data_IF_603866968435
#
_entry.id   IF_603866968435
#
_cell.length_a   1.000
_cell.length_b   1.000
_cell.length_c   1.000
_cell.angle_alpha   90.00
_cell.angle_beta   90.00
_cell.angle_gamma   90.00
#
_symmetry.space_group_name_H-M   'P 1'
#
loop_
_entity.id
_entity.type
_entity.pdbx_description
1 polymer ?
#
# COMPACT_ATOMS: atom_id res chain seq x y z
N UNK A 1 60.51 12.51 -15.68
CA UNK A 1 60.20 11.38 -16.25
C UNK A 1 59.77 10.45 -15.28
N UNK A 2 58.56 9.95 -15.97
CA UNK A 2 58.15 8.86 -15.61
C UNK A 2 57.76 8.12 -14.69
N UNK A 3 56.46 8.60 -13.71
CA UNK A 3 55.10 7.07 -13.49
C UNK A 3 55.65 6.36 -12.45
N UNK A 4 54.73 5.76 -11.67
CA UNK A 4 53.79 5.77 -11.43
C UNK A 4 53.51 4.99 -10.07
N UNK A 5 51.96 5.88 -9.57
CA UNK A 5 51.07 5.06 -9.11
C UNK A 5 51.23 3.96 -8.20
N UNK A 6 50.05 3.92 -7.31
CA UNK A 6 49.33 3.34 -6.78
C UNK A 6 50.19 2.60 -5.26
N UNK A 7 49.86 3.58 -4.52
CA UNK A 7 49.80 2.70 -2.89
C UNK A 7 49.18 3.74 -2.49
N UNK A 8 47.68 4.07 -2.91
CA UNK A 8 46.98 4.08 -1.86
C UNK A 8 45.49 3.25 -1.96
N UNK A 9 45.81 2.18 -1.61
CA UNK A 9 44.93 0.43 -1.47
C UNK A 9 44.92 0.40 0.36
N UNK A 10 43.79 0.97 0.47
CA UNK A 10 43.45 0.83 1.98
C UNK A 10 42.31 1.90 2.32
N UNK A 11 41.83 2.75 1.88
CA UNK A 11 40.38 3.03 2.08
C UNK A 11 39.30 3.24 1.08
N UNK A 12 38.54 1.83 0.91
CA UNK A 12 37.19 1.89 0.41
C UNK A 12 36.69 0.16 0.61
N UNK A 13 36.35 0.59 1.81
CA UNK A 13 35.37 -0.71 2.36
C UNK A 13 33.91 -0.66 1.90
N UNK A 14 34.14 -0.78 -0.11
CA UNK A 14 33.10 -1.11 -0.92
C UNK A 14 32.58 -2.49 -0.57
N UNK A 15 30.81 -2.45 -0.17
CA UNK A 15 30.15 -3.03 -0.54
C UNK A 15 30.61 -4.23 -0.47
N UNK A 16 30.24 -4.65 0.83
CA UNK A 16 29.30 -5.87 1.59
C UNK A 16 28.18 -5.99 0.51
N UNK A 17 28.02 -6.95 -0.26
CA UNK A 17 27.32 -7.59 -0.94
C UNK A 17 26.78 -8.20 0.07
N UNK A 18 25.66 -7.78 0.88
CA UNK A 18 24.32 -8.03 1.22
C UNK A 18 22.97 -7.24 0.69
N UNK A 19 23.23 -6.91 -0.72
CA UNK A 19 21.66 -7.44 -1.05
C UNK A 19 21.65 -8.65 -1.04
N UNK A 20 21.27 -8.88 0.47
CA UNK A 20 20.25 -10.07 1.25
C UNK A 20 19.21 -9.93 -0.14
N UNK A 21 19.02 -11.29 -0.78
CA UNK A 21 18.39 -11.50 -1.36
C UNK A 21 17.19 -10.98 -0.97
N UNK A 22 16.04 -10.56 -2.17
CA UNK A 22 15.11 -10.11 -2.16
C UNK A 22 14.09 -11.28 -1.31
N UNK A 23 14.04 -10.58 0.10
CA UNK A 23 12.92 -11.34 0.90
C UNK A 23 11.38 -10.71 0.14
N UNK A 24 11.55 -10.45 -1.19
CA UNK A 24 10.11 -10.81 -1.50
C UNK A 24 9.91 -11.83 -1.11
N UNK A 25 9.18 -11.70 0.18
CA UNK A 25 7.83 -12.28 0.93
C UNK A 25 7.19 -12.60 -0.74
N UNK A 26 6.94 -13.65 -1.09
CA UNK A 26 5.87 -13.85 -2.18
C UNK A 26 4.46 -13.03 -0.88
N UNK A 27 3.98 -12.24 -1.44
CA UNK A 27 2.67 -11.61 -0.68
C UNK A 27 1.74 -12.94 -0.90
N UNK A 28 2.07 -13.77 -0.54
CA UNK A 28 1.27 -15.41 -0.17
C UNK A 28 0.09 -15.27 0.97
N UNK A 29 -0.38 -13.98 0.53
CA UNK A 29 -1.31 -13.81 1.73
C UNK A 29 -2.49 -13.96 0.59
N UNK A 30 -3.74 -14.14 1.16
CA UNK A 30 -5.52 -13.85 0.44
C UNK A 30 -5.30 -12.33 0.03
N UNK A 31 -5.59 -12.49 -0.85
CA UNK A 31 -5.58 -10.78 -1.65
C UNK A 31 -6.86 -10.20 -1.22
N UNK A 32 -8.12 -10.71 -0.58
CA UNK A 32 -9.05 -10.23 0.16
C UNK A 32 -8.48 -9.56 1.85
N UNK A 33 -7.70 -10.36 2.25
CA UNK A 33 -7.02 -10.00 3.57
C UNK A 33 -5.93 -8.78 3.06
N UNK A 34 -4.89 -8.59 2.06
CA UNK A 34 -4.55 -7.39 1.60
C UNK A 34 -5.16 -6.15 1.15
N UNK A 35 -6.56 -6.47 0.81
CA UNK A 35 -7.23 -5.48 0.62
C UNK A 35 -7.76 -4.88 2.15
N UNK A 36 -8.18 -5.68 2.80
CA UNK A 36 -8.69 -5.24 4.22
C UNK A 36 -7.74 -4.31 5.09
N UNK A 37 -6.40 -4.90 5.05
CA UNK A 37 -5.03 -4.35 5.35
C UNK A 37 -4.71 -2.86 5.44
N UNK A 38 -4.85 -2.54 3.79
CA UNK A 38 -4.23 -1.55 3.32
C UNK A 38 -5.55 -0.65 3.15
N UNK A 39 -6.61 -1.42 3.34
CA UNK A 39 -7.95 0.01 3.41
C UNK A 39 -8.00 0.95 4.88
N UNK A 40 -7.17 -0.32 6.18
CA UNK A 40 -7.34 0.10 7.36
C UNK A 40 -5.89 1.00 7.35
N UNK A 41 -4.67 0.99 6.58
CA UNK A 41 -3.79 1.55 6.60
C UNK A 41 -3.90 2.76 6.23
N UNK A 42 -4.53 3.10 4.89
CA UNK A 42 -5.34 4.30 4.59
C UNK A 42 -6.16 5.16 5.82
N UNK A 43 -6.96 4.70 6.37
CA UNK A 43 -7.82 5.32 7.51
C UNK A 43 -6.82 5.68 7.87
N UNK A 44 -5.50 4.89 8.78
CA UNK A 44 -5.46 5.44 9.88
C UNK A 44 -4.15 6.36 9.42
N UNK A 45 -3.46 6.79 8.48
CA UNK A 45 -3.00 7.79 7.95
C UNK A 45 -3.99 9.20 7.99
N UNK A 46 -5.40 8.67 7.40
CA UNK A 46 -6.21 9.96 7.39
C UNK A 46 -6.79 10.49 8.94
N UNK A 47 -6.58 9.49 9.62
CA UNK A 47 -6.64 9.57 11.17
C UNK A 47 -5.65 10.45 11.98
N UNK A 48 -4.84 9.67 11.72
CA UNK A 48 -3.32 10.64 12.59
C UNK A 48 -3.03 11.45 11.81
N UNK A 49 -3.31 12.06 10.75
CA UNK A 49 -2.99 13.48 9.99
C UNK A 49 -4.00 14.24 10.01
N UNK A 50 -5.23 14.02 10.52
CA UNK A 50 -6.24 14.90 10.15
C UNK A 50 -6.47 16.42 10.61
N UNK A 51 -5.48 16.68 11.75
CA UNK A 51 -4.90 18.60 11.81
C UNK A 51 -4.03 18.66 10.79
N UNK A 52 -3.74 18.32 10.43
CA UNK A 52 -3.09 18.71 8.73
C UNK A 52 -2.92 18.06 7.81
N UNK A 53 -4.25 18.70 7.02
CA UNK A 53 -4.89 17.99 5.62
C UNK A 53 -3.67 18.21 4.42
N UNK A 54 -3.24 18.60 4.30
CA UNK A 54 -1.40 19.08 3.27
C UNK A 54 -0.70 17.31 3.63
N UNK A 55 -0.37 17.11 4.93
CA UNK A 55 0.18 16.35 4.83
C UNK A 55 -0.77 15.02 5.05
N UNK A 56 -1.60 14.70 5.44
CA UNK A 56 -2.37 13.79 5.31
C UNK A 56 -1.93 13.23 3.86
N UNK A 57 -2.55 13.99 3.04
CA UNK A 57 -2.52 13.65 1.46
C UNK A 57 -1.31 13.08 1.09
N UNK A 58 -0.08 13.96 1.50
CA UNK A 58 1.44 13.43 1.32
C UNK A 58 1.38 11.92 1.51
N UNK A 59 0.83 12.08 2.87
CA UNK A 59 1.12 10.56 3.45
C UNK A 59 0.65 9.13 2.91
N UNK A 60 -0.70 9.68 2.62
CA UNK A 60 -1.51 9.21 1.58
C UNK A 60 -1.11 9.01 0.16
N UNK A 61 -0.34 9.81 -0.21
CA UNK A 61 0.50 9.46 -1.94
C UNK A 61 1.45 8.92 -1.58
N UNK A 62 2.29 8.94 -1.08
CA UNK A 62 3.33 8.57 -0.58
C UNK A 62 3.42 6.60 -0.17
N UNK A 63 2.38 6.29 0.82
CA UNK A 63 1.43 5.18 0.73
C UNK A 63 1.53 4.40 -0.24
N UNK A 64 0.58 5.25 -1.14
CA UNK A 64 0.13 4.09 -2.32
C UNK A 64 1.07 3.99 -3.58
N UNK A 65 2.63 5.17 -3.46
CA UNK A 65 3.50 4.68 -4.61
C UNK A 65 3.88 3.60 -3.76
N UNK A 66 4.52 3.77 -2.78
CA UNK A 66 5.57 2.34 -1.91
C UNK A 66 4.73 1.06 -2.50
N UNK A 67 3.49 1.41 -2.17
CA UNK A 67 2.28 0.21 -2.25
C UNK A 67 2.16 -0.38 -3.98
N UNK A 68 2.27 0.39 -4.88
CA UNK A 68 1.82 0.31 -5.87
C UNK A 68 2.07 -0.84 -6.91
N UNK A 69 3.69 -1.25 -6.73
CA UNK A 69 3.74 -2.89 -6.67
C UNK A 69 3.10 -4.21 -6.27
N UNK A 70 2.72 -3.65 -4.88
CA UNK A 70 2.01 -4.43 -3.99
C UNK A 70 0.72 -4.89 -4.84
N UNK A 71 -0.13 -3.72 -4.75
CA UNK A 71 -1.30 -3.52 -5.01
C UNK A 71 -1.54 -4.74 -6.54
N UNK A 72 -0.45 -4.16 -7.73
CA UNK A 72 -0.71 -4.64 -8.77
C UNK A 72 -0.35 -6.52 -8.60
N UNK A 73 0.37 -6.55 -7.71
CA UNK A 73 0.81 -8.38 -7.82
C UNK A 73 -0.69 -9.34 -7.09
N UNK A 74 -1.27 -8.00 -6.12
CA UNK A 74 -2.72 -8.62 -5.15
C UNK A 74 -3.49 -8.88 -6.51
N UNK A 75 -3.82 -7.41 -7.61
CA UNK A 75 -4.46 -7.99 -9.26
C UNK A 75 -4.65 -9.02 -9.35
N UNK A 76 -3.42 -9.38 -9.97
CA UNK A 76 -3.12 -10.75 -10.30
C UNK A 76 -3.53 -11.68 -9.50
N UNK A 77 -3.12 -11.82 -8.57
CA UNK A 77 -3.35 -12.96 -7.52
C UNK A 77 -4.81 -12.94 -7.43
N UNK A 78 -5.66 -12.10 -7.14
CA UNK A 78 -7.15 -11.83 -7.46
C UNK A 78 -8.27 -12.59 -8.86
N UNK A 79 -7.21 -11.88 -9.43
CA UNK A 79 -7.74 -12.35 -10.74
C UNK A 79 -7.79 -14.02 -11.03
N UNK A 80 -6.33 -14.59 -10.22
CA UNK A 80 -5.81 -15.52 -10.48
C UNK A 80 -6.75 -16.87 -9.76
N UNK A 81 -7.20 -16.47 -8.65
CA UNK A 81 -8.13 -16.91 -7.71
C UNK A 81 -9.45 -16.87 -7.85
N UNK A 82 -10.14 -15.73 -8.44
CA UNK A 82 -11.36 -16.16 -9.14
C UNK A 82 -11.57 -17.42 -10.14
N UNK A 83 -10.57 -17.62 -11.08
CA UNK A 83 -10.52 -17.83 -12.10
C UNK A 83 -10.59 -19.55 -11.69
N UNK A 84 -9.97 -19.58 -10.80
CA UNK A 84 -9.91 -21.32 -10.06
C UNK A 84 -10.68 -21.39 -9.01
N UNK A 85 -11.84 -20.10 -8.54
CA UNK A 85 -12.88 -20.54 -7.45
C UNK A 85 -14.00 -20.91 -8.71
N UNK A 86 -14.98 -21.85 -8.71
CA UNK A 86 -16.45 -22.06 -8.53
C UNK A 86 -16.93 -20.81 -8.16
N UNK A 87 -18.42 -21.11 -8.46
CA UNK A 87 -19.34 -19.92 -8.04
C UNK A 87 -19.87 -20.22 -6.68
N UNK A 88 -19.93 -21.18 -6.25
CA UNK A 88 -20.37 -21.03 -4.85
C UNK A 88 -18.99 -20.83 -3.73
N UNK A 89 -17.44 -21.27 -4.35
CA UNK A 89 -16.64 -20.54 -3.87
C UNK A 89 -16.80 -19.09 -3.87
N UNK A 90 -16.91 -18.72 -4.57
CA UNK A 90 -17.08 -16.86 -5.09
C UNK A 90 -18.28 -15.88 -4.07
N UNK A 91 -18.81 -16.88 -3.90
CA UNK A 91 -20.48 -16.13 -3.20
C UNK A 91 -19.69 -16.25 -1.88
N UNK A 92 -19.28 -17.75 -1.31
CA UNK A 92 -19.28 -18.09 0.36
C UNK A 92 -17.79 -17.09 0.27
N UNK A 93 -16.88 -16.64 -0.48
CA UNK A 93 -15.61 -15.88 -0.26
C UNK A 93 -16.15 -14.02 -0.61
N UNK A 94 -17.30 -14.02 -1.35
CA UNK A 94 -17.51 -12.51 -1.18
C UNK A 94 -18.30 -12.22 -0.08
N UNK A 95 -19.14 -13.38 0.93
CA UNK A 95 -19.62 -13.06 1.99
C UNK A 95 -18.35 -13.00 2.89
N UNK A 96 -17.95 -14.22 3.18
CA UNK A 96 -16.89 -13.69 4.32
C UNK A 96 -15.74 -11.96 3.87
N UNK A 97 -15.84 -11.83 2.80
CA UNK A 97 -14.88 -10.60 2.56
C UNK A 97 -16.45 -9.56 3.03
N UNK A 98 -17.53 -9.41 2.89
CA UNK A 98 -18.28 -7.87 2.97
C UNK A 98 -18.11 -8.28 4.41
N UNK A 99 -18.21 -9.57 5.51
CA UNK A 99 -18.43 -9.35 6.84
C UNK A 99 -17.00 -8.45 7.17
N UNK A 100 -15.69 -9.26 6.57
CA UNK A 100 -14.45 -7.99 6.96
C UNK A 100 -14.52 -6.54 6.55
N UNK A 101 -15.12 -7.03 5.35
CA UNK A 101 -15.32 -4.85 5.37
C UNK A 101 -15.95 -4.28 5.99
N UNK A 102 -17.83 -4.86 6.10
CA UNK A 102 -18.71 -4.13 6.50
C UNK A 102 -17.72 -3.06 7.38
N UNK A 103 -17.35 -3.06 8.70
CA UNK A 103 -16.91 -2.21 9.95
C UNK A 103 -15.98 -1.37 9.48
N UNK A 104 -14.59 -1.98 8.51
CA UNK A 104 -14.07 -1.20 7.90
C UNK A 104 -15.05 0.07 6.86
N UNK A 105 -15.59 -0.06 6.20
CA UNK A 105 -16.79 1.00 5.63
C UNK A 105 -17.56 1.68 6.45
N UNK A 106 -18.04 1.60 7.51
CA UNK A 106 -18.72 2.51 8.28
C UNK A 106 -17.96 2.95 9.05
N UNK A 107 -16.03 2.79 9.45
CA UNK A 107 -15.47 3.45 9.92
C UNK A 107 -15.14 4.24 9.12
N UNK A 108 -14.90 3.83 7.89
CA UNK A 108 -14.22 4.88 6.55
C UNK A 108 -15.22 6.12 6.48
N UNK A 109 -15.86 6.15 6.44
CA UNK A 109 -17.42 6.72 6.34
C UNK A 109 -17.45 8.33 7.00
N UNK A 110 -17.39 7.66 8.11
CA UNK A 110 -17.03 8.62 9.44
C UNK A 110 -15.79 9.18 9.30
N UNK A 111 -14.52 8.69 9.16
CA UNK A 111 -13.20 9.17 8.92
C UNK A 111 -13.24 10.27 7.75
N UNK A 112 -13.82 9.39 6.69
CA UNK A 112 -14.03 10.80 5.40
C UNK A 112 -14.75 11.90 5.47
N UNK A 113 -15.99 11.13 6.11
CA UNK A 113 -16.78 12.79 6.44
C UNK A 113 -15.99 13.61 7.56
N UNK A 114 -15.25 13.12 8.71
CA UNK A 114 -14.45 14.12 9.55
C UNK A 114 -13.48 14.98 8.41
N UNK A 115 -13.10 14.29 7.68
CA UNK A 115 -11.62 14.98 7.12
C UNK A 115 -12.47 15.69 6.46
N UNK A 116 -13.39 15.62 5.67
CA UNK A 116 -14.11 16.57 4.38
C UNK A 116 -14.68 17.78 5.03
N UNK A 117 -15.32 17.32 6.21
CA UNK A 117 -15.32 18.36 7.09
C UNK A 117 -13.81 19.61 7.72
N UNK A 118 -12.93 18.72 8.00
CA UNK A 118 -11.83 19.43 8.47
C UNK A 118 -11.02 19.69 7.11
N UNK A 119 -11.01 19.36 6.29
CA UNK A 119 -10.43 19.58 5.05
C UNK A 119 -10.73 19.54 3.59
N UNK A 120 -11.71 20.78 3.49
CA UNK A 120 -12.85 20.90 2.45
C UNK A 120 -12.08 20.80 1.22
N UNK A 121 -10.96 21.53 0.90
CA UNK A 121 -10.01 21.77 -0.10
C UNK A 121 -9.05 20.38 -0.59
N UNK A 122 -8.84 19.77 0.28
CA UNK A 122 -7.85 18.63 0.09
C UNK A 122 -8.87 16.96 0.07
N UNK A 123 -9.83 17.30 0.28
CA UNK A 123 -11.39 16.17 0.31
C UNK A 123 -11.23 15.34 -1.43
N UNK A 124 -11.07 16.75 -2.58
CA UNK A 124 -10.92 16.41 -3.85
C UNK A 124 -9.90 15.44 -4.00
N UNK A 125 -8.26 16.00 -3.72
CA UNK A 125 -7.47 14.84 -3.68
C UNK A 125 -7.66 13.78 -2.75
N UNK A 126 -7.97 13.59 -1.62
CA UNK A 126 -8.51 12.60 -0.64
C UNK A 126 -9.00 11.21 -2.37
N UNK A 127 -9.93 11.62 -2.77
CA UNK A 127 -10.77 11.21 -3.63
C UNK A 127 -10.00 10.41 -4.67
N UNK A 128 -9.01 11.09 -5.37
CA UNK A 128 -7.95 11.04 -6.33
C UNK A 128 -6.68 9.96 -6.10
N UNK A 129 -6.30 10.21 -4.37
CA UNK A 129 -5.25 8.94 -4.46
C UNK A 129 -5.93 7.63 -4.09
N UNK A 130 -7.88 7.74 -3.85
CA UNK A 130 -8.14 6.41 -3.73
C UNK A 130 -8.76 6.06 -5.02
N UNK A 131 -9.08 7.29 -6.14
CA UNK A 131 -9.23 6.13 -7.14
C UNK A 131 -8.45 5.82 -7.96
N UNK A 132 -7.12 6.38 -8.07
CA UNK A 132 -5.58 5.43 -8.50
C UNK A 132 -5.48 4.54 -8.16
N UNK A 133 -6.10 3.23 -7.67
CA UNK A 133 -6.12 2.17 -6.75
C UNK A 133 -6.93 1.12 -7.53
N UNK A 134 -8.07 1.69 -8.36
CA UNK A 134 -8.75 0.94 -9.44
C UNK A 134 -7.94 0.32 -11.03
#
# INVERSE_FOLDING_TARGET
MKKSLTVVVCILAALSLALSFGCSKKASGDPGEFMVNYTKDMLKIIKDNSGDCDKAIKELQTFADKNKSAIEDMKKQAEEMEKKMSEEEKKAYGEKMMQKLQPIMQESMGTIMEFSQKCPEQAQKLSEVMGNLK
#
